data_IF_420211161319
#
_entry.id   IF_420211161319
#
_cell.length_a   1.000
_cell.length_b   1.000
_cell.length_c   1.000
_cell.angle_alpha   90.00
_cell.angle_beta   90.00
_cell.angle_gamma   90.00
#
_symmetry.space_group_name_H-M   'P 1'
#
loop_
_entity.id
_entity.type
_entity.pdbx_description
1 polymer ?
#
# COMPACT_ATOMS: atom_id res chain seq x y z
N UNK A 1 -18.47 9.10 23.83
CA UNK A 1 -18.44 7.10 23.28
C UNK A 1 -17.30 7.14 22.33
N UNK A 2 -15.81 6.77 22.60
CA UNK A 2 -14.84 6.16 21.93
C UNK A 2 -15.43 4.78 20.93
N UNK A 3 -15.34 5.45 19.52
CA UNK A 3 -15.86 3.82 18.57
C UNK A 3 -14.36 3.42 18.83
N UNK A 4 -14.52 2.01 19.48
CA UNK A 4 -13.42 1.06 19.73
C UNK A 4 -13.33 0.66 18.20
N UNK A 5 -13.69 0.58 17.21
CA UNK A 5 -13.78 0.13 16.11
C UNK A 5 -14.72 0.26 14.77
N UNK A 6 -13.80 -0.06 13.22
CA UNK A 6 -15.15 -0.11 12.22
C UNK A 6 -14.93 -1.69 11.66
N UNK A 7 -16.28 -1.83 11.28
CA UNK A 7 -15.80 -3.09 10.33
C UNK A 7 -16.55 -2.91 8.87
N UNK A 8 -16.20 -3.23 7.62
CA UNK A 8 -16.18 -3.12 6.59
C UNK A 8 -16.60 -4.58 6.09
N UNK A 9 -17.22 -4.46 4.80
CA UNK A 9 -18.06 -5.56 3.75
C UNK A 9 -17.90 -5.30 2.51
N UNK A 10 -16.82 -5.56 1.73
CA UNK A 10 -17.10 -5.18 0.12
C UNK A 10 -17.56 -6.42 -0.52
N UNK A 11 -18.47 -6.84 -1.74
CA UNK A 11 -18.77 -7.44 -2.64
C UNK A 11 -18.66 -7.11 -3.83
N UNK A 12 -17.95 -7.89 -4.65
CA UNK A 12 -18.03 -7.09 -6.27
C UNK A 12 -17.94 -7.90 -7.02
N UNK A 13 -19.28 -7.94 -8.11
CA UNK A 13 -19.46 -9.19 -9.54
C UNK A 13 -19.40 -8.54 -10.52
N UNK A 14 -18.22 -8.95 -11.49
CA UNK A 14 -18.08 -8.88 -12.97
C UNK A 14 -18.76 -9.89 -13.45
N UNK A 15 -19.91 -9.56 -14.02
CA UNK A 15 -20.75 -10.59 -14.50
C UNK A 15 -20.21 -10.94 -16.57
N UNK A 16 -19.85 -10.06 -16.45
CA UNK A 16 -19.30 -9.97 -18.07
C UNK A 16 -18.50 -8.78 -18.57
N UNK A 17 -17.47 -9.29 -19.56
CA UNK A 17 -16.61 -8.68 -20.08
C UNK A 17 -16.55 -8.64 -21.65
N UNK A 18 -16.55 -7.44 -22.19
CA UNK A 18 -16.94 -7.69 -23.95
C UNK A 18 -15.10 -7.61 -24.36
N UNK A 19 -14.72 -8.48 -24.81
CA UNK A 19 -13.26 -9.43 -24.99
C UNK A 19 -13.15 -8.37 -26.38
N UNK A 20 -13.91 -7.87 -26.89
CA UNK A 20 -13.03 -6.85 -28.11
C UNK A 20 -12.94 -5.85 -27.81
N UNK A 21 -13.19 -5.65 -26.79
CA UNK A 21 -12.65 -4.04 -25.91
C UNK A 21 -11.77 -4.29 -24.87
N UNK A 22 -11.53 -5.23 -24.48
CA UNK A 22 -10.71 -5.80 -23.30
C UNK A 22 -9.44 -6.16 -23.29
N UNK A 23 -8.29 -5.56 -23.12
CA UNK A 23 -7.13 -6.30 -22.76
C UNK A 23 -7.19 -7.28 -22.23
N UNK A 24 -5.90 -8.86 -22.61
CA UNK A 24 -6.06 -9.53 -22.44
C UNK A 24 -6.31 -9.94 -20.08
N UNK A 25 -5.46 -8.82 -19.93
CA UNK A 25 -5.80 -8.88 -18.21
C UNK A 25 -7.11 -8.32 -17.81
N UNK A 26 -7.93 -7.46 -18.74
CA UNK A 26 -9.18 -7.35 -18.32
C UNK A 26 -9.97 -8.26 -18.71
N UNK A 27 -9.84 -9.52 -19.76
CA UNK A 27 -10.65 -10.46 -20.11
C UNK A 27 -10.78 -11.35 -19.28
N UNK A 28 -10.07 -11.25 -18.31
CA UNK A 28 -9.39 -12.61 -17.17
C UNK A 28 -10.37 -12.16 -16.06
N UNK A 29 -11.36 -10.75 -15.89
CA UNK A 29 -12.55 -10.57 -14.87
C UNK A 29 -13.52 -11.04 -15.42
N UNK A 30 -13.79 -11.96 -16.26
CA UNK A 30 -14.98 -12.45 -16.56
C UNK A 30 -15.20 -13.31 -15.73
N UNK A 31 -16.98 -12.91 -15.34
CA UNK A 31 -16.95 -14.00 -14.08
C UNK A 31 -16.66 -13.64 -12.65
N UNK A 32 -15.41 -12.77 -12.68
CA UNK A 32 -14.82 -12.91 -11.64
C UNK A 32 -15.87 -12.30 -10.29
N UNK A 33 -15.46 -12.55 -9.01
CA UNK A 33 -16.63 -12.35 -7.42
C UNK A 33 -15.31 -12.04 -6.85
N UNK A 34 -15.12 -11.03 -6.09
CA UNK A 34 -14.54 -10.37 -5.11
C UNK A 34 -15.25 -9.52 -3.92
N UNK A 35 -14.92 -10.77 -2.49
CA UNK A 35 -15.28 -10.44 -1.66
C UNK A 35 -14.20 -10.11 -0.71
N UNK A 36 -14.16 -8.44 0.22
CA UNK A 36 -13.53 -8.55 1.28
C UNK A 36 -14.18 -8.17 2.40
N UNK A 37 -13.46 -8.84 3.70
CA UNK A 37 -13.84 -7.85 5.17
C UNK A 37 -12.80 -7.56 5.73
N UNK A 38 -12.82 -6.11 6.47
CA UNK A 38 -12.16 -4.82 6.70
C UNK A 38 -12.05 -5.04 8.41
N UNK A 39 -11.58 -4.32 9.27
CA UNK A 39 -11.65 -3.76 9.95
C UNK A 39 -10.50 -2.63 10.51
N UNK A 40 -10.72 -2.01 11.21
CA UNK A 40 -10.12 -0.67 11.77
C UNK A 40 -10.55 -0.75 13.41
N UNK A 41 -9.63 -0.34 14.18
CA UNK A 41 -9.85 0.05 15.34
C UNK A 41 -8.68 0.37 16.87
N UNK A 42 -9.01 0.62 17.88
CA UNK A 42 -8.21 0.46 19.39
C UNK A 42 -8.29 -0.79 20.02
N UNK A 43 -9.51 -1.47 19.87
CA UNK A 43 -9.92 -2.37 20.48
C UNK A 43 -10.59 -2.12 21.85
N UNK A 44 -10.49 -0.88 22.27
CA UNK A 44 -10.42 -0.23 23.93
C UNK A 44 -9.15 0.22 24.36
N UNK A 45 -8.08 0.26 23.47
CA UNK A 45 -6.74 0.38 24.91
C UNK A 45 -6.50 1.88 23.91
N UNK A 46 -6.13 3.10 24.85
CA UNK A 46 -5.98 4.19 24.28
C UNK A 46 -4.45 4.01 23.49
N UNK A 47 -4.01 4.81 22.54
CA UNK A 47 -2.69 4.86 21.66
C UNK A 47 -2.49 3.76 20.86
N UNK A 48 -2.99 2.44 20.92
CA UNK A 48 -3.21 1.35 20.44
C UNK A 48 -3.90 1.61 18.90
N UNK A 49 -3.40 1.02 17.78
CA UNK A 49 -4.04 1.20 16.36
C UNK A 49 -3.96 -0.53 15.81
N UNK A 50 -5.05 -0.82 15.60
CA UNK A 50 -5.54 -2.27 14.75
C UNK A 50 -5.70 -2.17 13.40
N UNK A 51 -5.59 -2.67 12.49
CA UNK A 51 -5.87 -2.68 11.17
C UNK A 51 -5.89 -3.95 10.17
N UNK A 52 -6.61 -4.32 9.62
CA UNK A 52 -7.12 -5.91 8.87
C UNK A 52 -7.48 -5.89 7.87
N UNK A 53 -7.07 -6.62 6.16
CA UNK A 53 -8.64 -6.76 5.95
C UNK A 53 -7.39 -8.28 4.83
N UNK A 54 -8.91 -8.95 4.68
CA UNK A 54 -9.43 -10.25 3.90
C UNK A 54 -9.71 -9.90 2.77
N UNK A 55 -9.31 -10.20 1.52
CA UNK A 55 -10.08 -10.10 0.14
C UNK A 55 -9.64 -11.63 -0.23
N UNK A 56 -10.67 -12.17 -1.26
CA UNK A 56 -10.64 -13.83 -1.91
C UNK A 56 -11.77 -13.05 -3.22
N UNK A 57 -11.10 -13.87 -4.18
CA UNK A 57 -11.21 -13.66 -5.93
C UNK A 57 -11.94 -15.17 -6.05
N UNK A 58 -12.95 -15.04 -6.51
CA UNK A 58 -13.29 -16.67 -7.08
C UNK A 58 -13.40 -16.06 -8.81
N UNK A 59 -12.47 -16.79 -9.33
CA UNK A 59 -12.26 -16.46 -11.20
C UNK A 59 -12.85 -17.86 -11.65
N UNK A 60 -13.26 -17.23 -12.66
CA UNK A 60 -13.80 -18.43 -13.88
C UNK A 60 -12.77 -18.75 -14.41
N UNK A 61 -12.30 -20.20 -14.57
CA UNK A 61 -11.56 -21.14 -15.26
C UNK A 61 -10.10 -20.91 -14.44
N UNK A 62 -9.68 -20.37 -13.64
CA UNK A 62 -8.34 -20.37 -13.28
C UNK A 62 -8.77 -20.29 -11.50
N UNK A 63 -7.25 -20.90 -10.72
CA UNK A 63 -7.47 -20.63 -9.68
C UNK A 63 -7.91 -19.56 -8.70
N UNK A 64 -8.82 -19.90 -7.73
CA UNK A 64 -8.84 -18.86 -6.65
C UNK A 64 -7.58 -17.77 -5.75
N UNK A 65 -7.79 -16.58 -6.24
CA UNK A 65 -7.19 -15.62 -5.21
C UNK A 65 -7.28 -14.70 -3.98
N UNK A 66 -6.28 -14.37 -3.26
CA UNK A 66 -6.61 -13.99 -2.42
C UNK A 66 -5.46 -12.94 -1.89
N UNK A 67 -5.54 -11.60 -0.89
CA UNK A 67 -5.11 -10.91 -0.62
C UNK A 67 -5.39 -10.66 0.76
N UNK A 68 -4.56 -10.20 1.67
CA UNK A 68 -4.50 -9.39 3.44
C UNK A 68 -3.99 -9.08 3.84
N UNK A 69 -4.14 -7.81 4.67
CA UNK A 69 -2.80 -7.40 5.48
C UNK A 69 -3.55 -7.71 6.91
N UNK A 70 -2.24 -7.17 7.98
CA UNK A 70 -2.27 -6.91 9.27
C UNK A 70 -1.69 -5.74 9.86
N UNK A 71 -1.95 -5.12 10.34
CA UNK A 71 -1.00 -3.79 10.71
C UNK A 71 -1.51 -3.60 12.70
N UNK A 72 -0.45 -3.06 12.88
CA UNK A 72 -0.68 -3.02 14.95
C UNK A 72 0.49 -1.84 14.50
N UNK A 73 -0.19 -0.87 15.30
CA UNK A 73 0.19 0.62 15.65
C UNK A 73 0.32 1.39 17.05
N UNK A 74 1.32 2.06 17.46
CA UNK A 74 1.00 2.52 18.75
C UNK A 74 1.65 4.41 18.67
N UNK A 75 1.01 5.10 19.53
CA UNK A 75 1.14 6.23 19.67
C UNK A 75 1.72 6.72 20.66
N UNK A 76 2.97 7.41 21.07
CA UNK A 76 3.29 7.71 22.41
C UNK A 76 3.39 9.22 22.73
N UNK A 77 1.57 9.15 23.11
CA UNK A 77 1.13 10.36 23.51
C UNK A 77 2.15 11.42 24.29
N UNK A 78 2.33 10.95 25.52
CA UNK A 78 3.30 11.28 26.68
C UNK A 78 4.40 12.01 26.09
N UNK A 79 5.15 11.34 25.09
CA UNK A 79 6.54 11.74 24.53
C UNK A 79 6.08 12.88 23.63
N UNK A 80 7.28 13.73 23.54
CA UNK A 80 7.18 15.47 22.68
C UNK A 80 6.98 15.21 21.14
N UNK A 81 6.48 15.76 20.27
CA UNK A 81 6.27 15.57 19.37
C UNK A 81 5.26 14.08 18.76
N UNK A 82 4.60 13.52 19.70
CA UNK A 82 3.80 12.49 20.29
C UNK A 82 4.11 11.18 18.82
N UNK A 83 5.74 10.65 18.89
CA UNK A 83 5.92 9.65 18.05
C UNK A 83 4.79 8.62 17.93
N UNK A 84 4.70 8.36 16.45
CA UNK A 84 4.20 6.88 16.22
C UNK A 84 4.67 6.14 15.20
N UNK A 85 4.80 5.07 15.59
CA UNK A 85 5.25 3.75 14.80
C UNK A 85 3.62 2.42 14.29
N UNK A 86 4.24 2.36 13.39
CA UNK A 86 3.00 1.16 12.51
C UNK A 86 3.73 0.10 12.10
N UNK A 87 3.54 -0.75 12.02
CA UNK A 87 4.06 -1.97 11.40
C UNK A 87 2.60 -2.82 10.59
N UNK A 88 3.24 -2.91 9.17
CA UNK A 88 2.01 -3.51 8.89
C UNK A 88 2.88 -4.78 8.18
N UNK A 89 1.97 -6.00 7.68
CA UNK A 89 2.76 -6.93 6.77
C UNK A 89 1.06 -6.94 6.07
N UNK A 90 1.85 -7.63 4.61
CA UNK A 90 0.46 -7.57 3.59
C UNK A 90 1.21 -9.08 2.57
N UNK A 91 0.21 -9.77 2.12
CA UNK A 91 0.15 -10.21 0.87
C UNK A 91 -0.65 -10.58 -0.01
N UNK A 92 -0.18 -10.54 -0.76
CA UNK A 92 -1.39 -10.55 -2.44
C UNK A 92 -0.72 -12.26 -3.16
N UNK A 93 -1.50 -12.77 -3.43
CA UNK A 93 -1.32 -14.44 -4.17
C UNK A 93 -0.52 -13.87 -5.51
N UNK A 94 -0.70 -14.86 -6.09
CA UNK A 94 0.10 -15.00 -7.23
C UNK A 94 -0.30 -13.73 -8.78
N UNK A 95 -1.54 -14.09 -8.73
CA UNK A 95 -2.66 -13.72 -9.89
C UNK A 95 -3.94 -12.98 -8.84
N UNK A 96 -3.63 -12.51 -7.80
CA UNK A 96 -4.63 -11.44 -7.42
C UNK A 96 -4.64 -10.04 -8.14
N UNK A 97 -5.68 -10.10 -8.30
CA UNK A 97 -6.27 -8.71 -9.35
C UNK A 97 -6.82 -7.26 -8.69
N UNK A 98 -6.06 -6.53 -8.24
CA UNK A 98 -6.24 -5.58 -6.98
C UNK A 98 -7.19 -4.57 -8.39
N UNK A 99 -8.45 -4.94 -8.19
CA UNK A 99 -9.72 -4.22 -9.01
C UNK A 99 -9.50 -3.04 -8.62
N UNK A 100 -8.95 -2.29 -7.96
CA UNK A 100 -9.38 -0.61 -7.12
C UNK A 100 -7.62 -0.97 -6.82
N UNK A 101 -7.09 0.50 -6.52
CA UNK A 101 -6.15 0.37 -5.92
C UNK A 101 -6.19 0.33 -4.44
N UNK A 102 -5.56 -1.04 -3.92
CA UNK A 102 -4.39 -1.17 -3.03
C UNK A 102 -5.94 -1.41 -1.72
N UNK A 103 -5.34 -2.71 -1.19
CA UNK A 103 -5.56 -2.31 -0.04
C UNK A 103 -5.09 -1.05 1.14
N UNK A 104 -5.40 -0.01 1.03
CA UNK A 104 -5.26 1.09 1.14
C UNK A 104 -5.75 1.58 2.42
N UNK A 105 -5.12 2.23 3.47
CA UNK A 105 -5.80 2.49 4.31
C UNK A 105 -5.54 4.22 4.01
N UNK A 106 -5.30 4.55 3.53
CA UNK A 106 -5.35 6.34 2.68
C UNK A 106 -3.73 7.00 2.84
N UNK A 107 -2.90 6.30 3.33
CA UNK A 107 -1.49 6.38 2.81
C UNK A 107 -1.25 7.36 1.74
N UNK A 108 -2.38 7.23 0.46
CA UNK A 108 -2.33 7.62 -0.90
C UNK A 108 -1.43 7.01 -1.92
N UNK A 109 -0.41 7.54 -2.95
CA UNK A 109 0.51 6.60 -3.32
C UNK A 109 1.86 6.09 -2.58
N UNK A 110 2.48 6.70 -0.94
CA UNK A 110 3.02 6.14 -0.34
C UNK A 110 2.62 4.58 0.07
N UNK A 111 1.80 4.16 -0.08
CA UNK A 111 1.03 2.97 0.40
C UNK A 111 2.50 1.82 0.22
N UNK A 112 2.52 1.73 -1.11
CA UNK A 112 3.23 0.07 -1.45
C UNK A 112 4.74 0.63 -1.76
N UNK A 113 5.51 2.14 -1.71
CA UNK A 113 6.33 2.69 -1.83
C UNK A 113 5.85 3.81 -2.99
N UNK A 114 6.43 4.65 -2.76
CA UNK A 114 6.56 5.65 -3.86
C UNK A 114 7.53 5.54 -5.17
N UNK A 115 8.20 5.12 -5.10
CA UNK A 115 9.64 4.55 -5.99
C UNK A 115 9.28 3.41 -6.26
N UNK A 116 8.88 2.53 -5.95
CA UNK A 116 9.06 0.94 -6.13
C UNK A 116 7.82 0.99 -6.68
N UNK A 117 6.73 1.48 -6.60
CA UNK A 117 5.04 1.68 -7.40
C UNK A 117 5.37 2.49 -8.28
N UNK A 118 6.20 3.07 -8.52
CA UNK A 118 6.23 3.67 -10.36
C UNK A 118 7.59 3.03 -10.85
N UNK A 119 8.40 2.23 -10.78
CA UNK A 119 9.78 1.87 -11.24
C UNK A 119 9.82 0.66 -11.59
N UNK A 120 8.66 -0.12 -10.93
CA UNK A 120 8.61 -1.66 -10.62
C UNK A 120 7.27 -2.53 -11.12
N UNK A 121 6.19 -1.08 -10.55
CA UNK A 121 5.08 -1.65 -10.83
C UNK A 121 4.41 -2.06 -9.65
N UNK A 122 2.68 -1.77 -9.52
CA UNK A 122 2.25 -2.09 -8.55
C UNK A 122 2.43 -3.08 -7.93
N UNK A 123 3.02 -3.44 -6.80
CA UNK A 123 3.50 -4.24 -5.16
C UNK A 123 1.83 -4.91 -4.68
N UNK A 124 0.88 -5.66 -5.62
CA UNK A 124 -0.10 -5.78 -5.27
C UNK A 124 -0.73 -7.02 -5.79
N UNK A 125 0.05 -7.63 -6.92
CA UNK A 125 0.12 -9.26 -7.10
C UNK A 125 1.69 -9.82 -6.66
N UNK A 126 1.50 -10.87 -6.30
CA UNK A 126 2.63 -11.86 -6.42
C UNK A 126 3.91 -11.52 -5.36
N UNK A 127 3.31 -10.69 -4.01
CA UNK A 127 3.85 -10.04 -3.42
C UNK A 127 3.77 -10.59 -2.15
N UNK A 128 4.57 -10.26 -1.06
CA UNK A 128 4.66 -9.88 0.56
C UNK A 128 5.37 -8.76 1.15
N UNK A 129 5.15 -8.05 1.59
CA UNK A 129 5.88 -6.81 2.26
C UNK A 129 5.59 -6.18 3.59
N UNK A 130 6.37 -6.23 3.77
CA UNK A 130 7.02 -5.87 5.22
C UNK A 130 7.08 -3.75 5.08
N UNK A 131 6.46 -3.31 6.12
CA UNK A 131 6.30 -1.89 5.84
C UNK A 131 6.53 -1.48 7.63
N UNK A 132 7.21 -0.85 7.42
CA UNK A 132 6.99 0.27 9.15
C UNK A 132 7.10 1.57 9.04
N UNK A 133 6.16 2.24 9.35
CA UNK A 133 6.19 3.72 9.28
C UNK A 133 6.50 4.67 10.62
N UNK A 134 6.99 5.42 10.76
CA UNK A 134 7.23 6.60 11.75
C UNK A 134 6.85 8.12 11.69
N UNK A 135 6.15 8.30 12.18
CA UNK A 135 5.52 9.75 12.19
C UNK A 135 5.62 10.33 13.81
N UNK A 136 5.82 11.63 13.24
CA UNK A 136 5.93 12.03 14.38
C UNK A 136 5.33 14.18 14.71
N UNK A 137 4.42 14.57 15.34
CA UNK A 137 3.80 16.17 14.90
C UNK A 137 4.41 17.08 15.58
N UNK A 138 5.99 17.48 15.11
CA UNK A 138 6.32 18.77 16.05
C UNK A 138 5.76 20.11 15.70
N UNK A 139 4.76 20.54 15.23
CA UNK A 139 3.75 21.44 15.26
C UNK A 139 2.65 20.82 15.09
N UNK A 140 1.32 21.43 15.37
CA UNK A 140 0.06 21.20 14.97
C UNK A 140 -0.80 20.79 13.42
N UNK A 141 0.31 21.63 12.76
CA UNK A 141 0.01 21.99 11.26
C UNK A 141 0.88 21.23 10.42
N UNK A 142 2.24 20.48 11.23
CA UNK A 142 3.15 20.26 10.76
C UNK A 142 3.36 18.54 11.28
N UNK A 143 3.02 17.54 10.47
CA UNK A 143 3.94 16.03 10.77
C UNK A 143 4.84 15.15 9.57
N UNK A 144 5.91 14.78 10.60
CA UNK A 144 6.97 14.32 9.42
C UNK A 144 6.98 13.14 9.53
N UNK A 145 7.16 12.26 8.24
CA UNK A 145 7.38 10.71 9.01
C UNK A 145 8.20 9.95 8.26
N UNK A 146 8.78 8.78 8.13
CA UNK A 146 9.61 7.90 7.28
C UNK A 146 8.78 6.39 7.37
N UNK A 147 8.62 6.04 5.69
CA UNK A 147 8.20 4.80 5.57
C UNK A 147 9.18 4.02 4.95
N UNK A 148 9.44 2.86 5.57
CA UNK A 148 10.14 1.79 5.20
C UNK A 148 9.57 0.54 4.87
N UNK A 149 10.15 0.06 3.95
CA UNK A 149 9.16 -1.68 2.62
C UNK A 149 10.31 -2.30 2.41
N UNK A 150 9.46 -3.54 2.50
CA UNK A 150 11.04 -4.88 2.45
C UNK A 150 10.19 -5.19 1.47
N UNK A 151 10.20 -5.53 0.06
CA UNK A 151 9.49 -6.16 -0.98
C UNK A 151 10.09 -7.62 -1.14
N UNK A 152 8.85 -8.50 -0.86
CA UNK A 152 9.50 -10.12 -1.79
C UNK A 152 8.73 -10.80 -2.66
N UNK A 153 9.24 -11.39 -3.18
CA UNK A 153 8.28 -12.21 -4.51
C UNK A 153 7.71 -13.65 -3.87
N UNK A 154 6.66 -13.64 -4.24
CA UNK A 154 5.98 -14.90 -3.73
C UNK A 154 6.67 -16.12 -4.86
N UNK A 155 6.77 -16.19 -6.16
CA UNK A 155 7.15 -16.77 -7.21
C UNK A 155 7.53 -15.96 -8.23
N UNK A 156 8.75 -16.41 -8.26
CA UNK A 156 9.63 -15.54 -9.26
C UNK A 156 9.95 -15.65 -10.74
N UNK A 157 9.65 -16.59 -11.36
CA UNK A 157 9.15 -17.15 -12.34
C UNK A 157 8.00 -16.26 -12.90
N UNK A 158 7.40 -16.11 -11.86
CA UNK A 158 6.15 -14.49 -12.58
C UNK A 158 6.90 -13.24 -12.86
N UNK A 159 8.29 -13.05 -12.36
CA UNK A 159 9.10 -12.02 -12.37
C UNK A 159 9.58 -11.84 -11.00
N UNK A 160 10.34 -10.48 -10.68
CA UNK A 160 11.52 -10.44 -9.54
C UNK A 160 10.64 -9.20 -9.00
N UNK A 161 10.15 -9.10 -8.06
CA UNK A 161 10.09 -7.86 -7.44
C UNK A 161 10.62 -7.51 -5.87
N UNK A 162 11.96 -8.66 -5.64
CA UNK A 162 12.30 -8.06 -4.24
C UNK A 162 13.39 -7.18 -4.51
N UNK A 163 13.13 -5.97 -3.31
CA UNK A 163 13.52 -4.99 -3.10
C UNK A 163 13.11 -4.35 -1.55
N UNK A 164 13.75 -2.88 -1.44
CA UNK A 164 13.68 -2.18 -0.26
C UNK A 164 13.58 -0.46 -0.86
N UNK A 165 12.58 0.14 -0.10
CA UNK A 165 12.10 1.71 -0.23
C UNK A 165 12.53 1.95 1.18
N UNK A 166 12.77 3.37 1.14
CA UNK A 166 12.82 4.32 2.51
C UNK A 166 12.07 5.49 1.88
N UNK A 167 11.35 6.20 2.00
CA UNK A 167 10.50 7.40 2.25
C UNK A 167 10.61 8.06 3.61
N UNK A 168 10.77 9.56 3.15
CA UNK A 168 10.73 10.63 3.85
C UNK A 168 10.03 11.61 3.36
N UNK A 169 8.60 11.81 4.56
CA UNK A 169 8.01 12.73 3.91
C UNK A 169 7.82 13.73 5.32
N UNK A 170 6.77 14.64 4.95
CA UNK A 170 6.08 15.98 5.40
C UNK A 170 5.05 16.17 4.98
N UNK A 171 4.05 16.27 6.06
CA UNK A 171 2.45 17.21 5.48
C UNK A 171 2.36 18.61 6.34
N UNK A 172 2.27 19.29 5.81
CA UNK A 172 2.10 20.65 6.31
C UNK A 172 1.09 21.53 5.79
N UNK A 173 0.20 21.43 6.59
CA UNK A 173 -0.87 22.48 6.74
C UNK A 173 -0.46 23.75 6.93
N UNK A 174 0.07 24.82 5.56
CA UNK A 174 0.34 25.74 5.60
C UNK A 174 -0.68 27.14 6.23
N UNK A 175 -2.08 27.06 5.67
CA UNK A 175 -3.23 27.16 5.94
C UNK A 175 -4.51 26.49 5.85
N UNK A 176 -5.72 27.28 5.86
CA UNK A 176 -6.89 26.48 5.85
C UNK A 176 -7.58 25.43 4.56
N UNK A 177 -6.67 26.38 3.72
CA UNK A 177 -6.76 25.69 2.36
C UNK A 177 -5.57 25.28 1.52
N UNK A 178 -4.33 25.03 2.47
CA UNK A 178 -2.95 24.62 1.53
C UNK A 178 -2.45 23.40 2.40
N UNK A 179 -2.49 22.48 1.48
CA UNK A 179 -1.48 21.19 2.22
C UNK A 179 -0.81 21.38 1.15
N UNK A 180 1.09 21.54 1.66
CA UNK A 180 2.20 20.82 1.22
C UNK A 180 2.54 19.76 1.55
N UNK A 181 3.19 18.56 0.81
CA UNK A 181 3.31 17.33 1.10
C UNK A 181 4.42 16.82 0.13
N UNK A 182 5.86 17.37 0.68
CA UNK A 182 7.04 16.95 0.23
C UNK A 182 7.50 15.95 0.33
N UNK A 183 8.03 15.06 -0.65
CA UNK A 183 8.31 13.17 -0.52
C UNK A 183 9.85 13.32 -1.28
N UNK A 184 10.90 12.24 -0.51
CA UNK A 184 11.66 11.73 -0.94
C UNK A 184 12.08 10.50 -1.09
N UNK A 185 12.07 9.49 -2.23
CA UNK A 185 11.90 7.47 -1.84
C UNK A 185 13.62 7.45 -2.49
N UNK A 186 13.91 6.38 -1.83
CA UNK A 186 14.96 5.67 -2.26
C UNK A 186 14.80 3.93 -2.04
N UNK A 187 14.58 3.80 -3.66
CA UNK A 187 13.96 2.35 -4.00
C UNK A 187 15.27 1.86 -4.27
N UNK A 188 15.48 0.62 -3.90
CA UNK A 188 16.78 -0.22 -4.11
C UNK A 188 16.34 -1.55 -4.77
N UNK A 189 16.05 -2.00 -6.01
CA UNK A 189 15.97 -3.56 -6.40
C UNK A 189 16.83 -4.16 -6.11
N UNK A 190 16.78 -5.39 -5.56
CA UNK A 190 17.52 -6.54 -5.56
C UNK A 190 17.69 -7.49 -6.90
N UNK A 191 17.44 -7.02 -8.23
CA UNK A 191 17.67 -7.64 -9.63
C UNK A 191 17.69 -6.62 -10.31
N UNK A 192 18.68 -6.86 -11.67
CA UNK A 192 18.14 -5.87 -13.00
C UNK A 192 16.97 -6.58 -13.95
N UNK A 193 16.78 -5.88 -14.45
CA UNK A 193 15.79 -6.15 -15.50
C UNK A 193 16.14 -7.55 -16.24
N UNK A 194 17.12 -7.17 -16.78
CA UNK A 194 18.22 -8.63 -17.27
C UNK A 194 18.49 -9.87 -16.70
N UNK A 195 18.24 -10.00 -15.26
CA UNK A 195 17.84 -10.95 -14.58
C UNK A 195 16.91 -11.18 -13.68
N UNK A 196 15.83 -10.77 -14.19
CA UNK A 196 14.30 -11.07 -14.41
C UNK A 196 14.03 -10.05 -13.15
N UNK A 197 14.41 -8.80 -12.74
CA UNK A 197 13.59 -8.12 -12.34
C UNK A 197 12.34 -7.40 -12.73
N UNK A 198 11.72 -6.85 -12.31
CA UNK A 198 10.49 -6.13 -13.02
C UNK A 198 10.79 -4.57 -13.05
N UNK A 199 11.64 -3.80 -12.62
CA UNK A 199 12.04 -2.49 -12.54
C UNK A 199 12.85 -2.18 -14.14
N UNK A 200 12.64 -1.21 -14.90
CA UNK A 200 12.97 -0.75 -15.79
C UNK A 200 14.76 -0.62 -15.58
N UNK A 201 15.67 -1.03 -16.12
CA UNK A 201 17.23 -1.25 -16.31
C UNK A 201 17.88 -1.92 -15.40
N UNK A 202 19.27 -1.58 -14.44
CA UNK A 202 19.85 -2.04 -13.53
C UNK A 202 19.42 -2.19 -12.00
N UNK A 203 20.22 -2.38 -11.11
CA UNK A 203 19.42 -2.77 -9.75
C UNK A 203 20.31 -1.81 -8.83
N UNK A 204 20.68 -0.64 -9.47
CA UNK A 204 21.14 0.74 -8.87
C UNK A 204 19.95 1.44 -8.41
N UNK A 205 20.56 2.00 -6.85
CA UNK A 205 19.54 2.64 -6.14
C UNK A 205 18.43 3.63 -7.19
N UNK A 206 17.00 4.10 -6.89
CA UNK A 206 16.81 5.25 -7.54
C UNK A 206 16.38 5.98 -6.53
N UNK A 207 16.67 7.35 -6.42
CA UNK A 207 16.20 8.48 -6.05
C UNK A 207 15.00 9.01 -6.43
N UNK A 208 14.04 9.55 -6.09
CA UNK A 208 12.72 10.01 -6.47
C UNK A 208 12.12 11.38 -5.34
N UNK A 209 12.04 12.63 -5.80
CA UNK A 209 11.40 13.37 -5.35
C UNK A 209 9.96 13.44 -5.67
N UNK A 210 9.12 14.26 -4.87
CA UNK A 210 7.92 14.73 -5.10
C UNK A 210 7.34 15.47 -4.01
N UNK A 211 6.73 17.09 -4.90
CA UNK A 211 6.27 17.70 -3.79
C UNK A 211 4.36 18.12 -4.30
N UNK A 212 3.44 17.90 -3.62
CA UNK A 212 2.34 17.71 -3.80
C UNK A 212 1.58 19.08 -3.04
N UNK A 213 0.97 19.62 -3.83
CA UNK A 213 -0.52 20.64 -3.65
C UNK A 213 -1.52 20.54 -3.04
N UNK A 214 -2.32 20.05 -2.11
CA UNK A 214 -3.88 20.13 -2.14
C UNK A 214 -4.22 21.17 -1.50
N UNK A 215 -4.98 21.90 -2.65
CA UNK A 215 -5.86 22.97 -2.25
C UNK A 215 -7.29 22.31 -1.64
N UNK A 216 -8.17 23.05 -0.70
CA UNK A 216 -9.56 23.05 -0.42
C UNK A 216 -10.40 24.35 -0.95
N UNK A 217 -11.50 24.25 -1.13
CA UNK A 217 -12.27 25.31 -1.78
C UNK A 217 -13.87 24.99 -1.07
#
# INVERSE_FOLDING_TARGET
>A
MSEAGTLGLTAIDISDVDEEFASPFQAERDGMKTYSVRGQGNAGVENLFLSGEYAWQDKKDVDDENAWYLEAGWTFSDVAWSPSVSYRYSRYSEGFDPLFTGFSRGYGTWFQGEVASNYAGPFNSNTQIHHVALKVTPLENLSVGALWFDFNTLDRDLGNFDGRELDLYAEWAVSDNLIVMPVVGLYQPDRSAEEGGTQLGGDDSNLYSQLVFVTLF
#
